data_IF_500669470720
#
_entry.id   IF_500669470720
#
_cell.length_a   1.000
_cell.length_b   1.000
_cell.length_c   1.000
_cell.angle_alpha   90.00
_cell.angle_beta   90.00
_cell.angle_gamma   90.00
#
_symmetry.space_group_name_H-M   'P 1'
#
loop_
_entity.id
_entity.type
_entity.pdbx_description
1 polymer ?
#
# COMPACT_ATOMS: atom_id res chain seq x y z
N UNK A 1 -35.28 37.11 -21.66
CA UNK A 1 -35.68 35.68 -22.36
C UNK A 1 -36.44 35.80 -23.46
N UNK A 2 -37.49 35.80 -23.53
CA UNK A 2 -38.81 35.80 -24.26
C UNK A 2 -38.41 36.68 -25.86
N UNK A 3 -37.40 37.76 -25.78
CA UNK A 3 -37.14 38.26 -27.30
C UNK A 3 -35.97 37.54 -28.29
N UNK A 4 -34.91 36.69 -27.04
CA UNK A 4 -34.21 35.84 -27.38
C UNK A 4 -34.36 34.23 -28.26
N UNK A 5 -35.51 33.66 -27.73
CA UNK A 5 -36.19 32.42 -27.70
C UNK A 5 -36.79 32.84 -29.02
N UNK A 6 -37.95 33.78 -29.38
CA UNK A 6 -38.71 34.62 -30.78
C UNK A 6 -38.05 34.90 -31.50
N UNK A 7 -36.83 35.47 -31.47
CA UNK A 7 -36.10 35.98 -32.30
C UNK A 7 -34.74 35.19 -33.04
N UNK A 8 -33.76 35.19 -32.39
CA UNK A 8 -32.42 34.88 -32.83
C UNK A 8 -32.19 33.28 -32.71
N UNK A 9 -32.97 32.50 -31.51
CA UNK A 9 -33.05 31.24 -31.30
C UNK A 9 -33.75 30.40 -32.41
N UNK A 10 -34.94 31.20 -32.89
CA UNK A 10 -36.10 30.07 -33.34
C UNK A 10 -35.60 30.69 -34.67
N UNK A 11 -34.67 31.53 -35.53
CA UNK A 11 -34.29 31.89 -36.55
C UNK A 11 -33.13 30.32 -36.92
N UNK A 12 -32.70 30.67 -36.23
CA UNK A 12 -31.11 29.12 -36.14
C UNK A 12 -31.81 27.97 -35.70
N UNK A 13 -32.60 27.57 -35.09
CA UNK A 13 -33.51 26.52 -34.75
C UNK A 13 -33.84 26.32 -36.12
N UNK A 14 -34.58 26.74 -37.10
CA UNK A 14 -35.31 26.89 -38.49
C UNK A 14 -34.09 26.29 -39.24
N UNK A 15 -33.17 27.00 -39.50
CA UNK A 15 -32.08 26.73 -40.45
C UNK A 15 -31.25 25.60 -40.19
N UNK A 16 -31.07 24.78 -38.91
CA UNK A 16 -30.59 23.86 -38.54
C UNK A 16 -31.76 22.66 -38.97
N UNK A 17 -33.02 22.66 -38.73
CA UNK A 17 -33.70 21.68 -39.57
C UNK A 17 -33.37 22.14 -40.82
N UNK A 18 -33.60 23.04 -41.38
CA UNK A 18 -33.15 22.79 -43.38
C UNK A 18 -32.33 22.17 -43.44
N UNK A 19 -31.03 22.38 -42.56
CA UNK A 19 -29.99 21.76 -43.09
C UNK A 19 -29.57 20.47 -41.82
N UNK A 20 -30.49 19.70 -42.18
CA UNK A 20 -30.57 19.12 -40.66
C UNK A 20 -29.11 17.65 -41.30
N UNK A 21 -29.33 16.92 -42.10
CA UNK A 21 -27.61 16.47 -42.87
C UNK A 21 -26.75 16.96 -42.50
N UNK A 22 -26.52 18.56 -42.86
CA UNK A 22 -25.66 19.08 -42.78
C UNK A 22 -24.84 19.22 -40.97
N UNK A 23 -26.30 19.00 -40.23
CA UNK A 23 -26.20 19.55 -39.11
C UNK A 23 -25.89 18.38 -38.43
N UNK A 24 -26.52 17.16 -38.95
CA UNK A 24 -26.13 15.96 -37.93
C UNK A 24 -24.88 15.30 -38.53
N UNK A 25 -24.07 15.72 -39.63
CA UNK A 25 -22.71 15.40 -40.43
C UNK A 25 -21.42 16.46 -39.50
N UNK A 26 -21.95 17.39 -39.20
CA UNK A 26 -21.40 18.23 -38.02
C UNK A 26 -21.11 17.79 -36.65
N UNK A 27 -21.80 16.39 -36.30
CA UNK A 27 -21.90 16.50 -35.22
C UNK A 27 -20.93 15.06 -34.66
N UNK A 28 -21.04 14.19 -36.18
CA UNK A 28 -20.78 13.04 -36.30
C UNK A 28 -18.91 13.58 -36.89
N UNK A 29 -18.89 14.32 -37.30
CA UNK A 29 -17.18 14.44 -37.14
C UNK A 29 -17.18 15.34 -35.96
N UNK A 30 -17.47 15.99 -35.07
CA UNK A 30 -16.94 16.11 -33.80
C UNK A 30 -17.06 15.03 -32.54
N UNK A 31 -17.69 14.58 -33.30
CA UNK A 31 -18.12 12.68 -32.62
C UNK A 31 -16.61 12.09 -32.32
N UNK A 32 -16.04 12.02 -34.03
CA UNK A 32 -15.07 11.22 -34.55
C UNK A 32 -13.98 12.37 -33.73
N UNK A 33 -13.49 13.59 -34.09
CA UNK A 33 -12.48 14.22 -33.69
C UNK A 33 -12.45 14.41 -32.32
N UNK A 34 -13.12 14.07 -31.56
CA UNK A 34 -13.42 14.25 -29.77
C UNK A 34 -12.70 12.53 -29.52
N UNK A 35 -12.95 11.55 -30.26
CA UNK A 35 -12.67 10.48 -29.95
C UNK A 35 -11.10 10.00 -30.64
N UNK A 36 -10.67 10.62 -31.71
CA UNK A 36 -9.55 10.96 -32.30
C UNK A 36 -8.66 11.15 -31.52
N UNK A 37 -8.88 12.44 -30.71
CA UNK A 37 -7.81 13.21 -30.05
C UNK A 37 -8.02 12.14 -28.37
N UNK A 38 -9.12 11.30 -28.22
CA UNK A 38 -8.54 10.58 -26.95
C UNK A 38 -7.71 9.48 -27.43
N UNK A 39 -7.96 9.02 -28.43
CA UNK A 39 -7.39 7.69 -29.31
C UNK A 39 -6.10 8.19 -29.46
N UNK A 40 -5.54 9.54 -29.87
CA UNK A 40 -4.27 10.04 -29.80
C UNK A 40 -3.63 10.62 -28.50
N UNK A 41 -3.78 10.45 -27.70
CA UNK A 41 -3.43 10.61 -26.19
C UNK A 41 -3.24 12.04 -26.07
N UNK A 42 -4.02 12.65 -27.03
CA UNK A 42 -3.81 14.13 -26.43
C UNK A 42 -4.79 14.48 -25.35
N UNK A 43 -6.06 14.01 -24.98
CA UNK A 43 -6.61 13.50 -23.82
C UNK A 43 -6.05 12.71 -22.94
N UNK A 44 -5.96 12.92 -22.02
CA UNK A 44 -5.46 11.87 -21.12
C UNK A 44 -6.66 11.58 -20.41
N UNK A 45 -6.89 10.09 -20.35
CA UNK A 45 -7.74 9.84 -19.59
C UNK A 45 -7.58 8.79 -18.77
N UNK A 46 -7.50 9.54 -16.87
CA UNK A 46 -7.16 9.05 -15.19
C UNK A 46 -8.54 8.43 -14.79
N UNK A 47 -8.48 7.45 -15.15
CA UNK A 47 -10.13 6.47 -14.71
C UNK A 47 -10.27 6.53 -13.18
N UNK A 48 -8.98 6.97 -12.24
CA UNK A 48 -8.89 6.68 -11.34
C UNK A 48 -7.92 7.95 -10.92
N UNK A 49 -8.37 9.20 -10.53
CA UNK A 49 -7.18 10.29 -10.16
C UNK A 49 -6.79 9.85 -8.46
N UNK A 50 -5.76 10.09 -8.49
CA UNK A 50 -5.15 9.55 -6.84
C UNK A 50 -5.76 11.23 -5.96
N UNK A 51 -6.26 10.76 -5.52
CA UNK A 51 -7.09 11.62 -3.98
C UNK A 51 -5.64 11.95 -2.98
N UNK A 52 -5.70 12.58 -2.16
CA UNK A 52 -4.36 12.38 -1.49
C UNK A 52 -5.19 12.24 0.44
N UNK A 53 -4.74 11.17 0.92
CA UNK A 53 -5.35 11.04 2.18
C UNK A 53 -4.86 11.74 3.26
N UNK A 54 -6.24 12.32 3.75
CA UNK A 54 -5.71 12.86 4.81
C UNK A 54 -5.38 12.09 6.50
N UNK A 55 -5.43 11.00 6.19
CA UNK A 55 -5.00 9.98 7.33
C UNK A 55 -4.06 9.36 6.98
N UNK A 56 -2.72 9.72 6.02
CA UNK A 56 -2.07 8.00 5.52
C UNK A 56 -1.07 7.74 6.48
N UNK A 57 -1.27 6.36 5.88
CA UNK A 57 -0.07 5.55 6.82
C UNK A 57 1.07 4.81 6.05
N UNK A 58 1.58 4.28 7.68
CA UNK A 58 2.85 3.27 6.75
C UNK A 58 2.75 1.96 7.08
N UNK A 59 2.09 0.87 6.13
CA UNK A 59 2.01 -0.38 6.79
C UNK A 59 3.66 -1.31 6.66
N UNK A 60 4.01 -1.73 7.53
CA UNK A 60 5.04 -3.09 7.59
C UNK A 60 4.90 -3.80 7.54
N UNK A 61 4.86 -4.95 6.68
CA UNK A 61 5.12 -6.27 6.84
C UNK A 61 6.82 -7.44 7.04
N UNK A 62 6.77 -7.78 8.34
CA UNK A 62 7.98 -8.41 8.61
C UNK A 62 8.04 -10.08 8.14
N UNK A 63 9.27 -10.92 7.84
CA UNK A 63 9.03 -12.14 7.70
C UNK A 63 8.50 -12.96 8.63
N UNK A 64 8.12 -14.15 8.35
CA UNK A 64 6.96 -15.08 9.04
C UNK A 64 8.11 -15.74 10.58
N UNK A 65 9.18 -15.74 9.78
CA UNK A 65 10.00 -16.18 11.11
C UNK A 65 10.74 -14.84 12.36
N UNK A 66 9.90 -13.74 12.41
CA UNK A 66 10.36 -12.91 13.17
C UNK A 66 9.62 -13.09 14.61
N UNK A 67 10.04 -12.60 15.76
CA UNK A 67 9.18 -12.45 17.34
C UNK A 67 7.86 -11.22 16.98
N UNK A 68 7.11 -11.00 17.62
CA UNK A 68 6.26 -10.01 18.04
C UNK A 68 6.67 -8.54 18.73
N UNK A 69 8.07 -9.04 19.39
CA UNK A 69 9.02 -7.62 19.72
C UNK A 69 10.18 -6.96 18.51
N UNK A 70 9.96 -8.17 17.54
CA UNK A 70 10.94 -7.25 16.14
C UNK A 70 9.81 -6.54 15.59
N UNK A 71 8.62 -7.05 15.34
CA UNK A 71 7.37 -6.38 14.31
C UNK A 71 7.21 -4.80 15.53
N UNK A 72 7.38 -4.86 17.19
CA UNK A 72 7.40 -3.73 17.30
C UNK A 72 8.36 -2.88 17.30
N UNK A 73 9.66 -3.29 17.67
CA UNK A 73 10.97 -2.85 17.39
C UNK A 73 11.04 -2.27 15.40
N UNK A 74 10.25 -2.91 14.56
CA UNK A 74 10.31 -1.98 13.67
C UNK A 74 9.49 -1.22 13.47
N UNK A 75 8.59 -1.06 14.08
CA UNK A 75 7.38 -0.21 14.19
C UNK A 75 7.72 1.33 15.10
N UNK A 76 8.67 1.15 15.61
CA UNK A 76 9.49 2.30 16.63
C UNK A 76 10.20 2.48 16.03
N UNK A 77 10.80 1.89 15.12
CA UNK A 77 12.18 2.68 13.92
C UNK A 77 11.54 3.83 13.03
N UNK A 78 10.22 2.87 12.31
CA UNK A 78 9.51 3.62 11.74
C UNK A 78 8.58 4.78 11.67
N UNK A 79 8.63 4.87 12.94
CA UNK A 79 7.52 5.68 13.69
C UNK A 79 8.96 7.26 14.39
N UNK A 80 9.73 6.53 14.49
CA UNK A 80 10.91 7.66 14.57
C UNK A 80 11.39 8.23 13.16
N UNK A 81 11.43 7.41 12.73
CA UNK A 81 12.06 8.01 10.58
C UNK A 81 10.81 8.62 10.50
N UNK A 82 9.74 8.60 10.72
CA UNK A 82 8.32 9.54 10.54
C UNK A 82 8.13 10.82 11.25
N UNK A 83 9.34 11.06 12.80
CA UNK A 83 8.75 11.94 13.37
C UNK A 83 10.25 13.10 12.99
N UNK A 84 11.61 12.36 12.52
CA UNK A 84 12.50 12.90 11.84
C UNK A 84 12.34 13.75 10.61
N UNK A 85 11.69 13.22 10.31
CA UNK A 85 11.25 14.15 8.55
C UNK A 85 10.18 15.20 8.82
N UNK A 86 9.16 14.72 9.75
CA UNK A 86 8.46 16.03 10.21
C UNK A 86 9.67 17.31 10.72
N UNK A 87 9.97 16.70 11.99
CA UNK A 87 11.19 17.54 12.04
C UNK A 87 11.88 18.68 11.27
N UNK A 88 12.39 18.09 9.85
CA UNK A 88 12.85 18.58 8.72
C UNK A 88 11.86 19.68 7.94
N UNK A 89 10.57 19.00 8.24
CA UNK A 89 9.44 19.86 7.45
C UNK A 89 9.20 21.00 8.29
N UNK A 90 9.47 21.07 9.60
CA UNK A 90 9.09 21.67 10.79
C UNK A 90 10.17 22.89 10.21
N UNK A 91 11.80 22.82 10.28
CA UNK A 91 13.00 23.26 9.75
C UNK A 91 12.38 24.16 8.80
N UNK A 92 12.26 23.22 7.62
CA UNK A 92 12.34 24.20 6.41
C UNK A 92 11.23 25.01 6.03
N UNK A 93 9.89 24.77 6.75
CA UNK A 93 8.45 25.85 6.44
C UNK A 93 7.77 26.10 7.67
N UNK A 94 8.49 26.31 8.72
CA UNK A 94 7.88 26.74 10.28
C UNK A 94 7.27 26.41 11.02
N UNK A 95 6.15 24.68 9.84
CA UNK A 95 5.14 24.69 10.74
C UNK A 95 5.22 23.06 9.99
N UNK A 96 4.57 22.01 11.26
CA UNK A 96 4.13 20.88 10.56
C UNK A 96 2.76 20.03 9.97
N UNK A 97 2.98 19.29 9.61
CA UNK A 97 1.85 18.49 8.99
C UNK A 97 1.28 17.72 10.14
N UNK A 98 1.69 16.82 10.72
CA UNK A 98 1.27 15.81 11.80
C UNK A 98 0.34 16.28 13.00
N UNK A 99 -0.62 15.83 12.69
CA UNK A 99 -1.10 16.08 13.95
C UNK A 99 -1.54 15.48 15.14
N UNK A 100 -1.44 14.04 14.80
CA UNK A 100 -0.91 13.37 15.82
C UNK A 100 -1.14 11.52 15.03
N UNK A 101 -0.39 10.98 15.41
CA UNK A 101 -0.29 9.39 15.15
C UNK A 101 -0.40 8.26 16.38
N UNK A 102 -0.94 6.87 15.47
CA UNK A 102 -1.37 5.68 16.15
C UNK A 102 -0.59 4.42 15.27
N UNK A 103 0.18 4.12 16.42
CA UNK A 103 0.88 3.24 15.95
C UNK A 103 0.64 1.56 16.92
N UNK A 104 0.07 0.90 16.37
CA UNK A 104 0.13 -0.84 16.34
C UNK A 104 -0.10 -1.65 15.60
N UNK A 105 -0.02 -2.80 15.78
CA UNK A 105 0.21 -4.18 15.15
C UNK A 105 -0.88 -4.76 14.80
N UNK A 106 -1.21 -5.23 13.79
CA UNK A 106 -2.47 -6.23 13.09
C UNK A 106 -2.18 -7.43 13.64
N UNK A 107 -1.22 -7.84 12.98
CA UNK A 107 -0.75 -9.55 13.73
C UNK A 107 0.70 -9.25 13.85
N UNK A 108 1.43 -10.73 14.25
CA UNK A 108 2.11 -10.80 14.81
C UNK A 108 3.43 -10.37 13.77
N UNK A 109 3.09 -10.26 12.98
CA UNK A 109 4.17 -9.90 11.41
C UNK A 109 3.32 -8.75 10.86
N UNK A 110 2.70 -7.92 10.82
CA UNK A 110 1.94 -6.81 10.16
C UNK A 110 2.02 -5.81 11.72
N UNK A 111 2.44 -4.39 10.97
CA UNK A 111 1.73 -3.69 11.53
C UNK A 111 1.64 -2.04 11.00
N UNK A 112 1.17 -1.07 11.52
CA UNK A 112 0.90 0.15 10.92
C UNK A 112 0.88 1.47 11.58
N UNK A 113 1.17 2.60 11.17
CA UNK A 113 1.28 3.60 11.83
C UNK A 113 0.85 4.76 10.91
N UNK A 114 -0.52 4.96 11.01
CA UNK A 114 -1.55 5.71 10.99
C UNK A 114 -1.08 7.40 11.37
N UNK A 115 -1.09 8.27 10.32
CA UNK A 115 -0.63 9.57 10.84
C UNK A 115 -2.07 10.38 10.62
N UNK A 116 -2.69 10.78 11.24
CA UNK A 116 -3.62 12.01 10.74
C UNK A 116 -2.87 13.39 10.35
N UNK A 117 -3.20 13.87 9.38
CA UNK A 117 -2.77 15.23 9.16
C UNK A 117 -3.27 16.38 9.35
N UNK A 118 -2.67 17.71 9.92
CA UNK A 118 -3.56 19.15 9.75
C UNK A 118 -4.69 19.29 8.18
N UNK A 119 -5.38 20.00 8.56
CA UNK A 119 -5.92 20.49 7.21
C UNK A 119 -5.33 20.88 6.22
N UNK A 120 -6.00 20.65 4.96
CA UNK A 120 -5.27 20.51 3.52
C UNK A 120 -4.81 21.85 3.87
N UNK A 121 -5.42 22.91 3.84
CA UNK A 121 -5.32 24.51 4.17
C UNK A 121 -3.65 25.05 4.73
N UNK A 122 -3.70 24.02 5.80
CA UNK A 122 -2.31 24.22 6.60
C UNK A 122 -1.19 23.82 6.29
N UNK A 123 -1.49 22.97 5.19
CA UNK A 123 0.07 21.67 4.85
C UNK A 123 0.82 22.95 4.11
N UNK A 124 1.98 22.20 4.48
CA UNK A 124 2.65 23.35 4.06
C UNK A 124 3.86 22.46 2.47
N UNK A 125 3.18 21.72 2.74
CA UNK A 125 3.71 20.71 1.06
C UNK A 125 2.32 19.72 1.30
N UNK A 126 2.57 19.05 -0.08
CA UNK A 126 1.08 17.69 -0.12
C UNK A 126 1.32 16.24 0.06
N UNK A 127 0.53 15.81 0.66
CA UNK A 127 0.05 14.30 0.79
C UNK A 127 1.28 13.49 0.41
N UNK A 128 1.30 13.59 -1.04
CA UNK A 128 2.08 12.47 -1.90
C UNK A 128 3.56 12.94 -1.53
N UNK A 129 4.02 14.30 -1.30
CA UNK A 129 5.55 15.05 -1.24
C UNK A 129 5.69 14.15 0.16
N UNK A 130 5.09 14.55 1.30
CA UNK A 130 5.20 13.79 2.31
C UNK A 130 5.53 12.27 2.47
N UNK A 131 4.37 11.77 1.95
CA UNK A 131 4.67 10.38 1.74
C UNK A 131 5.77 9.62 1.30
N UNK A 132 6.46 10.37 0.18
CA UNK A 132 8.04 10.47 -0.60
C UNK A 132 9.04 10.65 0.03
N UNK A 133 9.01 11.17 1.01
CA UNK A 133 10.10 11.59 1.49
C UNK A 133 9.83 10.47 3.25
N UNK A 134 8.78 9.96 3.28
CA UNK A 134 9.15 8.85 3.89
C UNK A 134 9.42 7.63 3.53
N UNK A 135 9.03 7.45 2.44
CA UNK A 135 9.85 6.73 1.23
C UNK A 135 10.98 6.33 1.22
N UNK A 136 12.09 7.58 1.14
CA UNK A 136 13.05 7.94 1.22
C UNK A 136 14.15 7.87 2.19
N UNK A 137 13.21 8.57 3.66
CA UNK A 137 14.09 8.08 4.70
C UNK A 137 13.83 6.48 5.84
N UNK A 138 12.75 5.92 5.51
CA UNK A 138 12.08 4.81 6.17
C UNK A 138 13.82 3.45 5.72
N UNK A 139 14.29 3.36 6.79
CA UNK A 139 15.89 2.35 6.47
C UNK A 139 15.33 0.53 5.75
N UNK A 140 16.71 0.54 5.74
CA UNK A 140 16.17 -1.35 5.83
C UNK A 140 16.23 -1.62 7.28
N UNK A 141 15.05 -2.39 7.32
CA UNK A 141 15.58 -3.00 8.87
C UNK A 141 15.24 -4.64 8.82
N UNK A 142 16.23 -4.95 9.20
CA UNK A 142 15.96 -6.67 9.50
C UNK A 142 15.08 -7.37 9.73
N UNK A 143 14.91 -8.40 9.04
CA UNK A 143 13.65 -9.34 8.71
C UNK A 143 12.45 -8.30 8.26
N UNK A 144 12.30 -7.44 8.02
CA UNK A 144 11.28 -6.80 7.32
C UNK A 144 11.07 -7.43 5.84
N UNK A 145 9.94 -7.46 5.52
CA UNK A 145 9.43 -8.18 4.13
C UNK A 145 9.28 -6.83 2.95
N UNK A 146 8.58 -6.05 3.51
CA UNK A 146 7.91 -5.10 2.63
C UNK A 146 7.79 -3.56 4.06
N UNK A 147 7.72 -2.76 2.82
CA UNK A 147 6.69 -1.44 3.70
C UNK A 147 6.10 -1.00 2.14
N UNK A 148 4.50 -0.69 3.07
CA UNK A 148 4.26 0.60 1.95
C UNK A 148 3.46 1.57 2.17
N UNK A 149 3.14 2.95 1.97
CA UNK A 149 2.50 4.23 2.54
C UNK A 149 1.63 4.27 1.71
N UNK A 150 0.57 4.03 2.37
CA UNK A 150 -0.58 4.93 1.96
C UNK A 150 -1.33 6.30 2.06
N UNK A 151 -0.86 6.14 0.73
CA UNK A 151 -0.89 8.06 0.85
C UNK A 151 -2.60 8.73 -0.05
N UNK A 152 -2.70 7.28 -0.69
CA UNK A 152 -4.22 7.92 -1.48
C UNK A 152 -5.38 7.10 -0.83
N UNK A 153 -6.40 8.30 -0.73
CA UNK A 153 -7.84 7.10 -0.74
C UNK A 153 -8.03 6.27 -1.03
N UNK A 154 -7.47 5.85 -2.44
CA UNK A 154 -8.14 5.06 -3.13
C UNK A 154 -6.69 3.61 -3.12
N UNK A 155 -5.99 4.13 -2.43
CA UNK A 155 -4.76 3.10 -2.26
C UNK A 155 -4.58 2.21 -0.87
N UNK A 156 -5.95 1.93 -0.51
CA UNK A 156 -6.06 1.11 0.82
C UNK A 156 -6.18 -0.43 0.66
N UNK A 157 -6.00 -0.46 -0.58
CA UNK A 157 -5.75 -2.33 -1.12
C UNK A 157 -4.84 -2.64 -0.59
N UNK A 158 -4.69 -4.23 -0.17
CA UNK A 158 -3.97 -4.68 0.15
C UNK A 158 -2.62 -5.72 -1.03
N UNK A 159 -3.34 -5.15 -2.56
CA UNK A 159 -2.89 -6.02 -3.79
C UNK A 159 -2.37 -4.59 -4.08
N UNK A 160 -1.84 -3.66 -3.48
CA UNK A 160 -1.73 -2.13 -4.74
C UNK A 160 -2.48 -1.68 -5.76
N UNK A 161 -1.97 -1.02 -6.30
CA UNK A 161 -2.28 -0.50 -7.95
C UNK A 161 -2.49 -1.63 -9.37
N UNK A 162 -1.38 -2.12 -9.40
CA UNK A 162 -1.49 -3.60 -10.09
C UNK A 162 -0.56 -4.38 -9.65
N UNK A 163 -0.68 -6.21 -10.08
CA UNK A 163 0.34 -7.16 -9.68
C UNK A 163 0.48 -7.37 -11.04
N UNK A 164 1.65 -8.58 -10.75
CA UNK A 164 1.70 -9.48 -12.13
C UNK A 164 1.87 -10.78 -11.25
N UNK A 165 1.54 -11.87 -11.73
CA UNK A 165 1.27 -13.19 -11.36
C UNK A 165 2.15 -13.96 -12.54
N UNK A 166 3.07 -14.94 -11.69
CA UNK A 166 4.16 -15.32 -12.21
C UNK A 166 3.96 -16.93 -12.16
N UNK A 167 3.74 -17.63 -13.34
CA UNK A 167 3.55 -19.17 -13.42
C UNK A 167 4.53 -20.11 -14.15
N UNK A 168 4.93 -20.75 -13.13
CA UNK A 168 5.97 -21.74 -13.78
C UNK A 168 5.75 -23.71 -13.47
N UNK A 169 6.35 -24.22 -13.71
CA UNK A 169 6.56 -25.60 -13.28
C UNK A 169 7.18 -26.25 -12.38
N UNK A 170 8.26 -25.00 -11.93
CA UNK A 170 9.52 -25.40 -11.28
C UNK A 170 9.49 -23.91 -10.56
N UNK A 171 9.21 -24.57 -9.18
CA UNK A 171 9.54 -23.30 -8.22
C UNK A 171 10.96 -22.34 -7.79
N UNK A 172 12.03 -22.95 -8.35
CA UNK A 172 13.32 -22.57 -7.66
C UNK A 172 13.30 -21.78 -8.78
N UNK A 173 13.50 -22.06 -10.39
CA UNK A 173 13.30 -21.28 -11.13
C UNK A 173 12.16 -19.81 -11.22
N UNK A 174 11.17 -20.55 -10.64
CA UNK A 174 10.08 -19.20 -10.50
C UNK A 174 10.46 -17.90 -9.38
N UNK A 175 10.77 -18.62 -8.45
CA UNK A 175 11.58 -17.55 -7.45
C UNK A 175 12.77 -16.48 -7.85
N UNK A 176 13.46 -17.45 -8.49
CA UNK A 176 15.12 -16.30 -9.44
C UNK A 176 14.35 -15.90 -10.39
N UNK A 177 13.11 -16.18 -11.12
CA UNK A 177 12.68 -15.04 -12.32
C UNK A 177 12.02 -13.86 -11.44
N UNK A 178 11.01 -14.27 -10.25
CA UNK A 178 10.15 -13.51 -9.66
C UNK A 178 11.65 -12.18 -8.96
N UNK A 179 12.54 -12.54 -8.61
CA UNK A 179 13.21 -11.68 -7.80
C UNK A 179 14.05 -10.92 -8.98
N UNK A 180 14.48 -11.07 -9.90
CA UNK A 180 15.09 -10.78 -11.26
C UNK A 180 14.14 -9.43 -11.29
N UNK A 181 12.73 -10.18 -11.71
CA UNK A 181 11.70 -9.32 -12.07
C UNK A 181 10.80 -8.12 -11.15
N UNK A 182 11.22 -8.78 -10.20
CA UNK A 182 11.40 -7.07 -8.27
C UNK A 182 12.35 -6.05 -8.82
N UNK A 183 13.63 -6.52 -8.96
CA UNK A 183 14.82 -5.88 -9.22
C UNK A 183 14.45 -4.80 -10.78
N UNK A 184 13.89 -5.16 -11.57
CA UNK A 184 13.89 -4.49 -12.83
C UNK A 184 12.44 -3.71 -12.68
N UNK A 185 11.61 -3.35 -11.77
CA UNK A 185 10.49 -2.70 -11.61
C UNK A 185 11.10 -1.90 -10.40
N UNK A 186 11.95 -2.11 -9.51
CA UNK A 186 12.46 -1.19 -8.31
C UNK A 186 13.04 -0.23 -9.26
N UNK A 187 13.77 -0.56 -10.38
CA UNK A 187 14.42 0.47 -11.29
C UNK A 187 13.17 1.49 -12.63
N UNK A 188 12.41 1.26 -12.41
CA UNK A 188 11.48 1.94 -12.93
C UNK A 188 11.06 3.20 -12.87
N UNK A 189 11.32 4.43 -13.30
CA UNK A 189 10.79 5.51 -12.76
C UNK A 189 9.25 5.35 -12.77
N UNK A 190 8.68 5.73 -11.48
CA UNK A 190 7.48 5.99 -10.93
C UNK A 190 6.60 4.77 -10.46
N UNK A 191 7.51 3.71 -10.22
CA UNK A 191 6.88 2.74 -9.22
C UNK A 191 7.48 2.74 -7.94
N UNK A 192 7.21 2.50 -6.99
CA UNK A 192 7.46 2.36 -5.54
C UNK A 192 6.74 1.68 -4.63
N UNK A 193 6.91 0.78 -3.49
CA UNK A 193 6.90 0.05 -2.93
C UNK A 193 6.32 -1.51 -3.54
N UNK A 194 7.48 -1.41 -4.07
CA UNK A 194 7.38 -2.54 -4.93
C UNK A 194 7.03 -3.94 -3.86
N UNK A 195 6.69 -5.01 -3.74
CA UNK A 195 6.40 -6.29 -2.93
C UNK A 195 6.18 -7.33 -3.81
N UNK A 196 6.61 -7.92 -2.99
CA UNK A 196 6.59 -10.05 -3.57
C UNK A 196 5.59 -10.63 -2.70
N UNK A 197 4.93 -11.92 -3.05
CA UNK A 197 4.67 -13.14 -2.02
C UNK A 197 6.15 -14.14 -2.20
N UNK A 198 7.12 -14.01 -2.65
CA UNK A 198 8.32 -14.61 -2.57
C UNK A 198 8.68 -14.47 -1.05
N UNK A 199 8.47 -15.61 -0.65
CA UNK A 199 9.28 -15.39 1.19
C UNK A 199 10.88 -15.69 0.97
N UNK A 200 12.03 -15.59 1.29
CA UNK A 200 13.17 -16.05 1.53
C UNK A 200 13.07 -16.70 2.19
N UNK A 201 14.24 -17.98 1.72
CA UNK A 201 13.72 -19.26 2.37
C UNK A 201 13.76 -19.22 3.84
N UNK A 202 13.17 -19.85 4.75
CA UNK A 202 13.24 -20.19 5.71
C UNK A 202 13.95 -20.86 6.30
N UNK A 203 14.96 -21.00 7.31
CA UNK A 203 15.87 -21.92 7.67
C UNK A 203 14.44 -22.77 8.68
N UNK A 204 14.66 -23.94 8.32
CA UNK A 204 13.97 -25.36 9.07
C UNK A 204 15.12 -25.68 9.91
N UNK A 205 14.46 -25.79 10.98
CA UNK A 205 15.51 -26.87 11.88
C UNK A 205 14.72 -27.98 12.26
N UNK A 206 15.29 -28.98 11.39
CA UNK A 206 14.69 -30.12 11.31
C UNK A 206 15.43 -30.85 12.90
N UNK A 207 14.30 -31.08 13.48
CA UNK A 207 14.78 -31.57 15.00
C UNK A 207 14.66 -33.43 14.71
N UNK A 208 15.01 -33.96 15.45
CA UNK A 208 15.40 -35.94 15.56
C UNK A 208 15.39 -36.41 16.68
N UNK A 209 14.97 -37.01 17.70
CA UNK A 209 15.29 -37.34 19.21
C UNK A 209 16.23 -38.65 19.03
N UNK A 210 17.22 -38.32 19.71
CA UNK A 210 17.99 -39.21 20.42
C UNK A 210 17.40 -40.69 21.07
N UNK A 211 18.08 -41.54 21.05
CA UNK A 211 17.46 -42.51 21.15
C UNK A 211 16.95 -42.75 22.38
N UNK A 212 18.06 -42.41 23.67
CA UNK A 212 17.53 -41.90 25.16
C UNK A 212 16.71 -41.04 25.67
N UNK A 213 15.80 -40.39 24.66
CA UNK A 213 14.30 -39.84 25.02
C UNK A 213 13.78 -40.54 24.64
N UNK A 214 13.44 -41.43 23.53
CA UNK A 214 12.66 -42.74 24.11
C UNK A 214 12.43 -43.19 25.35
N UNK A 215 13.14 -43.97 25.49
CA UNK A 215 13.24 -44.39 26.86
C UNK A 215 12.69 -43.66 28.02
N UNK A 216 12.69 -42.42 27.78
CA UNK A 216 12.70 -41.07 28.72
C UNK A 216 10.89 -40.90 28.87
N UNK A 217 10.44 -41.35 27.23
CA UNK A 217 8.70 -41.16 27.31
C UNK A 217 8.34 -39.64 26.45
N UNK A 218 9.64 -39.47 25.65
CA UNK A 218 9.72 -37.97 25.21
C UNK A 218 8.86 -38.48 23.77
N UNK A 219 8.21 -37.56 23.12
CA UNK A 219 7.90 -37.31 22.06
C UNK A 219 8.48 -36.27 21.39
N UNK A 220 8.93 -36.65 20.06
CA UNK A 220 8.98 -35.00 19.36
C UNK A 220 7.89 -34.14 18.89
N UNK A 221 6.66 -34.37 19.45
CA UNK A 221 5.49 -33.45 19.29
C UNK A 221 5.73 -32.72 20.33
N UNK A 222 6.12 -33.06 21.60
CA UNK A 222 6.65 -32.50 23.00
C UNK A 222 7.73 -31.30 23.33
N UNK A 223 8.61 -32.24 22.66
CA UNK A 223 10.04 -31.23 22.05
C UNK A 223 9.81 -29.92 21.20
N UNK A 224 9.12 -30.52 20.01
CA UNK A 224 9.31 -29.43 18.70
C UNK A 224 8.12 -28.40 19.99
N UNK A 225 6.66 -28.28 20.53
CA UNK A 225 5.65 -27.74 21.40
C UNK A 225 6.77 -26.71 21.99
N UNK A 226 7.35 -27.45 23.03
CA UNK A 226 8.36 -26.58 24.20
C UNK A 226 9.11 -26.01 23.35
N UNK A 227 9.80 -26.35 22.46
CA UNK A 227 10.82 -25.17 21.78
C UNK A 227 10.39 -23.90 21.06
N UNK A 228 8.95 -24.72 20.06
CA UNK A 228 7.83 -23.47 19.73
C UNK A 228 7.36 -22.31 20.62
N UNK A 229 7.03 -22.99 21.70
CA UNK A 229 6.75 -21.90 22.98
C UNK A 229 7.42 -21.16 23.28
N UNK A 230 9.24 -21.63 23.36
CA UNK A 230 10.35 -20.74 23.59
C UNK A 230 10.81 -19.73 22.83
N UNK A 231 10.56 -19.58 21.32
CA UNK A 231 10.76 -18.70 20.34
C UNK A 231 9.52 -18.18 20.29
N UNK A 232 8.48 -18.55 19.94
CA UNK A 232 6.76 -18.08 19.85
C UNK A 232 5.77 -17.72 20.68
N UNK A 233 6.52 -18.11 21.96
CA UNK A 233 5.88 -17.91 22.98
C UNK A 233 4.61 -19.22 23.01
N UNK A 234 3.90 -19.48 24.36
CA UNK A 234 2.68 -20.69 24.56
C UNK A 234 1.48 -19.39 25.20
N UNK A 235 0.53 -19.91 24.87
CA UNK A 235 -0.72 -19.43 25.33
C UNK A 235 -0.82 -20.49 26.78
N UNK A 236 -0.72 -20.22 27.80
CA UNK A 236 -0.71 -20.92 29.00
C UNK A 236 -2.05 -20.48 29.85
N UNK A 237 -3.08 -19.65 29.57
CA UNK A 237 -4.40 -20.14 29.71
C UNK A 237 -5.36 -18.74 29.43
N UNK A 238 -6.42 -19.15 28.85
CA UNK A 238 -7.24 -17.75 28.26
C UNK A 238 -8.46 -18.07 29.29
N UNK A 239 -8.19 -16.57 29.98
CA UNK A 239 -9.40 -16.21 31.14
C UNK A 239 -10.36 -15.22 30.35
N UNK A 240 -11.82 -15.09 31.00
CA UNK A 240 -12.90 -14.34 30.51
C UNK A 240 -12.56 -13.21 31.73
N UNK A 241 -11.71 -11.81 31.61
CA UNK A 241 -11.78 -10.68 32.73
C UNK A 241 -12.66 -9.62 31.93
N UNK A 242 -13.68 -9.08 32.82
CA UNK A 242 -14.92 -7.92 32.37
C UNK A 242 -15.53 -8.10 31.32
N UNK A 243 -15.51 -9.47 30.70
CA UNK A 243 -16.14 -9.59 29.46
C UNK A 243 -15.12 -9.02 28.28
N UNK A 244 -13.70 -9.05 28.55
CA UNK A 244 -12.65 -9.17 27.58
C UNK A 244 -11.57 -10.60 27.72
N UNK A 245 -11.18 -10.83 26.78
CA UNK A 245 -10.96 -12.44 26.75
C UNK A 245 -8.93 -12.00 26.66
N UNK A 246 -8.28 -12.22 27.98
CA UNK A 246 -7.29 -12.36 28.17
C UNK A 246 -6.30 -13.09 27.99
N UNK A 247 -5.25 -13.35 27.11
CA UNK A 247 -4.33 -14.33 27.18
C UNK A 247 -2.99 -14.55 27.71
#
# INVERSE_FOLDING_TARGET
>A
FFAFVNGPYKRSLAKAIEWRWAVLMMFVAMLMLSMGLIGANYVRMVPNPKVPHDFPSVKIEMNENVSDLATINALKIVEQTILDVEEQIIDEFGQGMIRDRLAFNDDRTEGRILTPLVNEEDRPIDTFELARRWREAIPEITGMKSFTVVDDVNGDGDDGEFGYLLFGPDIDTLNAAGLKFIEMLQQQEGLFDVSSTIDPPSKEVQMTLLPVAYDLGLTLSNIASQVGAGFYGGEAQRVIRNGEEVK
#
